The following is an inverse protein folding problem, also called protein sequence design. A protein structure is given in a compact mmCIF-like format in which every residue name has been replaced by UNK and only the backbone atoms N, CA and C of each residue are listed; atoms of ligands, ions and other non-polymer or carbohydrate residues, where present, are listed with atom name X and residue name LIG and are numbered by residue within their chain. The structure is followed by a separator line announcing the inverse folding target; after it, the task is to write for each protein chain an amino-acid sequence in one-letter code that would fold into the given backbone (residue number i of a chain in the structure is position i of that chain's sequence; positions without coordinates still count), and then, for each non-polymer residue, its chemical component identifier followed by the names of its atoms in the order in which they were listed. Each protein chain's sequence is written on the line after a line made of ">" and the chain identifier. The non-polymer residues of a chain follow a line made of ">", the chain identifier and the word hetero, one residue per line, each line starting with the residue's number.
data_IF_846930353983
#
_entry.id   IF_846930353983
#
_cell.length_a   1.000
_cell.length_b   1.000
_cell.length_c   1.000
_cell.angle_alpha   90.00
_cell.angle_beta   90.00
_cell.angle_gamma   90.00
#
_symmetry.space_group_name_H-M   'P 1'
#
loop_
_entity.id
_entity.type
_entity.pdbx_description
1 polymer ?
#
# COMPACT_ATOMS: atom_id res chain seq x y z
N UNK A 1 -7.51 23.02 3.91
CA UNK A 1 -8.79 22.54 3.37
C UNK A 1 -8.49 21.63 2.36
N UNK A 2 -7.34 21.84 1.45
CA UNK A 2 -6.91 21.17 0.45
C UNK A 2 -6.06 19.76 0.76
N UNK A 3 -5.20 19.70 1.91
CA UNK A 3 -4.77 18.80 2.74
C UNK A 3 -5.82 17.70 2.82
N UNK A 4 -6.87 18.24 3.55
CA UNK A 4 -8.25 17.50 4.00
C UNK A 4 -9.33 16.76 2.83
N UNK A 5 -8.87 17.20 2.00
CA UNK A 5 -9.69 16.75 0.61
C UNK A 5 -8.75 15.72 0.17
N UNK A 6 -7.54 16.21 0.03
CA UNK A 6 -6.61 14.59 0.00
C UNK A 6 -6.53 13.29 0.68
N UNK A 7 -6.50 14.00 1.69
CA UNK A 7 -6.73 12.74 2.61
C UNK A 7 -8.05 12.03 2.64
N UNK A 8 -9.20 12.59 2.41
CA UNK A 8 -10.37 11.98 1.85
C UNK A 8 -10.66 11.38 0.84
N UNK A 9 -9.81 12.18 0.02
CA UNK A 9 -9.65 11.33 -1.78
C UNK A 9 -9.11 9.61 -1.66
N UNK A 10 -7.85 9.77 -1.12
CA UNK A 10 -6.91 8.79 -0.34
C UNK A 10 -7.59 8.00 -0.04
N UNK A 11 -8.68 8.36 1.27
CA UNK A 11 -9.23 7.26 2.18
C UNK A 11 -9.90 6.70 1.35
N UNK A 12 -11.21 6.82 0.30
CA UNK A 12 -12.30 6.42 -0.83
C UNK A 12 -11.14 6.02 -1.91
N UNK A 13 -10.19 6.18 -2.30
CA UNK A 13 -9.56 5.34 -3.40
C UNK A 13 -9.01 3.88 -2.75
N UNK A 14 -8.50 4.08 -1.87
CA UNK A 14 -7.92 2.63 -1.24
C UNK A 14 -9.07 1.74 -0.59
N UNK A 15 -10.24 2.71 0.32
CA UNK A 15 -11.45 1.62 0.29
C UNK A 15 -12.25 1.13 -0.77
N UNK A 16 -11.98 1.87 -2.31
CA UNK A 16 -12.75 1.09 -3.40
C UNK A 16 -11.54 -0.15 -3.58
N UNK A 17 -10.21 -0.01 -3.80
CA UNK A 17 -9.58 -0.93 -4.09
C UNK A 17 -9.59 -2.39 -2.87
N UNK A 18 -9.58 -1.71 -1.73
CA UNK A 18 -9.66 -2.92 -0.08
C UNK A 18 -11.23 -3.67 -0.61
N UNK A 19 -12.18 -3.07 -1.38
CA UNK A 19 -13.75 -3.51 -1.57
C UNK A 19 -13.43 -4.49 -2.93
N UNK A 20 -12.93 -3.63 -4.40
CA UNK A 20 -12.78 -4.66 -5.30
C UNK A 20 -11.81 -6.01 -4.79
N UNK A 21 -10.94 -5.42 -4.64
CA UNK A 21 -9.95 -6.84 -3.90
C UNK A 21 -10.90 -8.04 -2.86
N UNK A 22 -10.98 -7.46 -2.15
CA UNK A 22 -12.15 -8.52 -0.89
C UNK A 22 -13.00 -9.04 -1.82
N UNK A 23 -13.70 -8.38 -2.51
CA UNK A 23 -15.06 -8.79 -3.02
C UNK A 23 -14.81 -9.47 -4.59
N UNK A 24 -13.41 -9.25 -5.42
CA UNK A 24 -12.87 -10.03 -6.32
C UNK A 24 -13.97 -9.19 -7.78
N UNK A 25 -14.27 -7.90 -7.23
CA UNK A 25 -14.84 -6.92 -8.95
C UNK A 25 -14.37 -6.99 -10.07
N UNK A 26 -14.66 -6.59 -10.89
CA UNK A 26 -14.15 -6.15 -12.23
C UNK A 26 -12.88 -5.38 -11.87
N UNK A 27 -11.18 -6.10 -12.41
CA UNK A 27 -10.59 -4.99 -12.68
C UNK A 27 -9.46 -5.57 -11.31
N UNK A 28 -9.85 -6.22 -10.12
CA UNK A 28 -9.38 -6.92 -9.43
C UNK A 28 -7.89 -7.29 -9.92
N UNK A 29 -8.35 -8.13 -10.68
CA UNK A 29 -6.64 -8.88 -11.92
C UNK A 29 -5.78 -7.32 -12.21
N UNK A 30 -6.28 -6.52 -12.45
CA UNK A 30 -5.37 -5.27 -12.48
C UNK A 30 -4.59 -4.65 -11.10
N UNK A 31 -5.39 -4.36 -9.95
CA UNK A 31 -5.14 -3.95 -9.18
C UNK A 31 -4.25 -5.07 -7.92
N UNK A 32 -4.41 -6.74 -8.46
CA UNK A 32 -3.57 -6.85 -7.74
C UNK A 32 -2.11 -7.57 -9.12
N UNK A 33 -2.11 -7.14 -9.60
CA UNK A 33 -0.88 -6.95 -10.85
C UNK A 33 -1.00 -8.42 -11.19
N UNK A 34 -2.39 -9.32 -11.16
CA UNK A 34 -1.69 -10.59 -12.11
C UNK A 34 -1.86 -10.88 -13.03
N UNK A 35 -2.16 -9.23 -14.16
CA UNK A 35 -2.33 -9.36 -15.12
C UNK A 35 -0.66 -9.46 -16.03
N UNK A 36 -0.26 -9.28 -15.48
CA UNK A 36 1.12 -8.68 -15.64
C UNK A 36 2.01 -9.93 -15.38
N UNK A 37 1.73 -11.01 -14.89
CA UNK A 37 2.09 -12.14 -14.48
C UNK A 37 2.03 -13.65 -15.77
N UNK A 38 2.95 -13.87 -16.40
CA UNK A 38 2.47 -15.22 -17.50
C UNK A 38 1.07 -16.50 -17.13
N UNK A 39 0.74 -16.77 -17.90
CA UNK A 39 -0.70 -18.05 -17.58
C UNK A 39 -0.29 -19.45 -16.22
N UNK A 40 1.12 -19.24 -17.04
CA UNK A 40 1.90 -20.93 -15.62
C UNK A 40 2.07 -20.34 -14.10
N UNK A 41 2.44 -19.13 -14.19
CA UNK A 41 2.63 -18.24 -12.98
C UNK A 41 1.19 -18.30 -12.08
N UNK A 42 0.67 -17.36 -13.05
CA UNK A 42 -1.19 -17.46 -12.46
C UNK A 42 -1.50 -18.49 -11.78
N UNK A 43 -1.91 -19.62 -12.46
CA UNK A 43 -1.95 -21.04 -11.88
C UNK A 43 -0.99 -21.27 -10.47
N UNK A 44 -0.24 -20.59 -10.36
CA UNK A 44 0.97 -21.39 -8.91
C UNK A 44 0.51 -19.93 -7.63
N UNK A 45 -0.41 -19.22 -7.98
CA UNK A 45 -0.66 -17.86 -7.30
C UNK A 45 -1.82 -18.11 -5.95
N UNK A 46 -1.96 -18.45 -4.78
CA UNK A 46 -3.41 -18.58 -4.33
C UNK A 46 -3.77 -17.03 -4.19
N UNK A 47 -4.73 -16.82 -5.41
CA UNK A 47 -5.63 -15.76 -5.57
C UNK A 47 -6.53 -15.58 -4.46
N UNK A 48 -6.50 -16.21 -4.06
CA UNK A 48 -7.50 -15.88 -2.61
C UNK A 48 -6.84 -15.36 -1.65
N UNK A 49 -6.19 -16.05 -1.06
CA UNK A 49 -4.74 -15.53 0.06
C UNK A 49 -4.62 -14.01 -0.57
N UNK A 50 -3.60 -13.60 -1.96
CA UNK A 50 -3.34 -13.11 -2.30
C UNK A 50 -4.37 -11.58 -2.19
N UNK A 51 -5.66 -11.54 -2.52
CA UNK A 51 -6.40 -10.64 -3.11
C UNK A 51 -7.17 -10.04 -1.52
N UNK A 52 -7.70 -11.07 -0.07
CA UNK A 52 -7.46 -10.69 1.14
C UNK A 52 -6.57 -10.22 1.46
N UNK A 53 -5.32 -10.53 1.24
CA UNK A 53 -4.26 -9.78 2.13
C UNK A 53 -3.89 -8.46 1.35
N UNK A 54 -3.91 -8.37 -0.05
CA UNK A 54 -4.15 -7.05 -0.50
C UNK A 54 -5.19 -5.95 0.12
N UNK A 55 -6.23 -6.62 0.28
CA UNK A 55 -7.52 -5.65 0.55
C UNK A 55 -7.19 -5.53 2.02
N UNK A 56 -6.74 -6.27 2.80
CA UNK A 56 -6.49 -5.76 4.02
C UNK A 56 -5.37 -4.38 4.22
N UNK A 57 -4.12 -4.89 3.70
CA UNK A 57 -3.18 -3.45 3.17
C UNK A 57 -4.14 -2.09 3.01
N UNK A 58 -4.48 -2.18 1.77
CA UNK A 58 -5.27 -1.07 1.64
C UNK A 58 -6.27 -0.73 2.50
N UNK A 59 -7.20 -1.33 3.15
CA UNK A 59 -7.75 -1.00 4.71
C UNK A 59 -7.26 -0.49 5.26
N UNK A 60 -5.99 -0.64 5.71
CA UNK A 60 -5.21 -0.46 6.82
C UNK A 60 -5.13 1.39 6.01
N UNK A 61 -4.44 1.56 5.23
CA UNK A 61 -4.16 2.48 3.96
C UNK A 61 -5.41 3.57 4.06
N UNK A 62 -6.60 3.13 3.82
CA UNK A 62 -7.76 3.68 4.22
C UNK A 62 -8.39 4.33 5.45
N UNK A 63 -8.14 3.69 6.13
CA UNK A 63 -8.06 4.15 7.86
C UNK A 63 -7.24 4.63 8.54
N UNK A 64 -5.77 5.07 7.93
CA UNK A 64 -4.86 5.85 8.49
C UNK A 64 -5.38 6.59 7.75
N UNK A 65 -5.57 7.22 6.23
CA UNK A 65 -6.37 8.51 6.17
C UNK A 65 -7.62 9.22 6.35
N UNK A 66 -8.52 8.41 6.89
CA UNK A 66 -9.94 8.85 6.88
C UNK A 66 -9.32 9.52 8.67
N UNK A 67 -8.63 8.69 9.26
CA UNK A 67 -8.45 9.19 10.68
C UNK A 67 -7.55 10.48 10.22
N UNK A 68 -6.53 10.93 9.45
CA UNK A 68 -6.36 11.94 9.25
C UNK A 68 -6.99 12.77 8.71
N UNK A 69 -8.17 12.64 7.93
CA UNK A 69 -9.18 13.71 7.27
C UNK A 69 -10.20 14.21 8.55
N UNK A 70 -10.15 12.89 9.57
CA UNK A 70 -11.21 13.75 10.48
C UNK A 70 -9.90 14.65 12.29
N UNK A 71 -9.01 14.28 12.16
CA UNK A 71 -8.20 15.27 13.07
C UNK A 71 -8.16 16.46 12.05
N UNK A 72 -7.73 16.86 10.63
CA UNK A 72 -8.34 18.06 9.97
C UNK A 72 -9.21 18.46 9.83
N UNK A 73 -10.26 17.93 9.77
CA UNK A 73 -12.06 18.15 9.99
C UNK A 73 -12.32 18.93 11.25
N UNK A 74 -11.44 18.25 12.21
CA UNK A 74 -12.17 18.27 13.44
C UNK A 74 -11.44 19.70 14.00
N UNK A 75 -9.66 20.12 13.15
CA UNK A 75 -8.58 21.28 13.57
C UNK A 75 -8.22 20.87 15.00
N UNK A 76 -8.29 19.42 15.07
CA UNK A 76 -7.14 19.05 16.34
C UNK A 76 -5.84 18.80 16.06
N UNK A 77 -5.67 18.88 14.96
CA UNK A 77 -3.95 19.41 14.49
C UNK A 77 -3.79 19.76 13.07
N UNK A 78 -2.44 20.27 13.07
CA UNK A 78 -2.11 20.76 11.90
C UNK A 78 -1.60 19.68 11.05
N UNK A 79 -1.57 20.06 9.73
CA UNK A 79 -0.91 18.83 8.47
C UNK A 79 0.13 18.72 8.70
N UNK A 80 1.17 19.44 9.05
CA UNK A 80 2.36 19.13 9.01
C UNK A 80 2.53 18.44 10.92
N UNK A 81 1.70 18.15 11.65
CA UNK A 81 1.68 17.11 12.19
C UNK A 81 1.17 15.76 11.95
N UNK A 82 0.47 15.82 11.13
CA UNK A 82 -0.20 14.69 10.64
C UNK A 82 0.63 13.84 9.50
N UNK A 83 1.72 14.96 8.39
CA UNK A 83 2.25 13.90 7.57
C UNK A 83 3.49 12.83 8.41
N UNK A 84 4.25 12.70 9.37
CA UNK A 84 5.07 12.19 9.60
C UNK A 84 3.93 11.10 10.20
N UNK A 85 3.15 10.54 10.60
CA UNK A 85 1.91 9.74 10.73
C UNK A 85 1.63 9.17 9.35
N UNK A 86 1.10 9.99 8.00
CA UNK A 86 1.15 9.14 6.54
C UNK A 86 2.57 8.86 6.17
N UNK A 87 3.50 9.32 6.19
CA UNK A 87 4.41 8.96 5.56
C UNK A 87 5.08 7.43 6.79
N UNK A 88 4.75 7.08 7.64
CA UNK A 88 4.83 5.65 8.20
C UNK A 88 3.86 5.07 7.65
N UNK A 89 2.56 5.25 7.67
CA UNK A 89 1.47 4.64 7.40
C UNK A 89 1.67 4.21 6.05
N UNK A 90 2.09 4.93 5.08
CA UNK A 90 2.71 4.41 3.75
C UNK A 90 3.37 3.64 3.72
N UNK A 91 4.32 3.64 4.74
CA UNK A 91 5.95 2.95 4.46
C UNK A 91 5.42 1.82 5.05
N UNK A 92 4.51 1.77 5.97
CA UNK A 92 4.00 0.25 6.55
C UNK A 92 3.26 -0.33 5.37
N UNK A 93 2.40 0.36 4.66
CA UNK A 93 1.61 -0.55 3.42
C UNK A 93 2.14 -0.69 2.33
N UNK A 94 3.44 -0.63 2.01
CA UNK A 94 4.64 -0.61 1.02
C UNK A 94 4.68 -1.68 1.10
N UNK A 95 5.28 -1.93 2.49
CA UNK A 95 5.91 -3.20 3.03
C UNK A 95 5.09 -4.07 3.35
N UNK A 96 4.02 -3.94 3.50
CA UNK A 96 2.40 -4.71 3.63
C UNK A 96 2.67 -5.61 1.68
N UNK A 97 2.88 -4.53 1.32
CA UNK A 97 2.34 -5.03 -0.18
C UNK A 97 3.65 -6.00 -0.69
N UNK A 98 4.75 -5.53 -0.53
CA UNK A 98 5.78 -6.41 -0.39
C UNK A 98 5.81 -7.45 0.32
N UNK A 99 5.32 -7.62 1.37
CA UNK A 99 5.12 -9.22 2.18
C UNK A 99 4.19 -9.89 1.74
N UNK A 100 3.41 -9.28 1.37
CA UNK A 100 1.72 -10.25 0.55
C UNK A 100 2.88 -10.67 -0.61
N UNK A 101 3.01 -10.05 -1.62
CA UNK A 101 3.21 -10.51 -2.43
C UNK A 101 4.66 -11.88 -2.81
N UNK A 102 5.52 -11.73 -1.44
CA UNK A 102 6.63 -12.72 -1.04
C UNK A 102 5.87 -13.75 -0.89
N UNK A 103 5.03 -13.59 0.24
CA UNK A 103 4.15 -14.99 1.03
C UNK A 103 3.42 -15.81 -0.02
N UNK A 104 2.49 -14.81 -1.16
CA UNK A 104 1.65 -15.45 -2.27
C UNK A 104 2.61 -15.95 -3.66
N UNK A 105 3.81 -15.66 -3.70
CA UNK A 105 4.68 -15.83 -5.10
C UNK A 105 5.61 -17.03 -4.73
N UNK A 106 5.34 -17.79 -4.79
CA UNK A 106 6.47 -19.00 -3.93
C UNK A 106 8.03 -19.05 -5.52
N UNK A 107 8.11 -18.13 -5.92
CA UNK A 107 8.94 -17.90 -7.08
C UNK A 107 10.15 -18.58 -6.67
N UNK A 108 11.09 -19.09 -7.38
CA UNK A 108 12.51 -19.36 -7.90
C UNK A 108 12.96 -17.78 -8.45
N UNK A 109 13.43 -16.75 -8.42
CA UNK A 109 13.45 -15.89 -8.76
C UNK A 109 15.25 -15.82 -9.06
N UNK A 110 15.58 -15.44 -10.07
CA UNK A 110 16.92 -15.38 -10.17
C UNK A 110 17.51 -14.26 -9.34
N UNK A 111 18.95 -14.82 -8.77
CA UNK A 111 19.81 -14.19 -7.73
C UNK A 111 19.31 -12.01 -8.44
N UNK A 112 19.96 -12.18 -9.57
CA UNK A 112 19.68 -10.92 -10.18
C UNK A 112 18.74 -10.38 -9.96
N UNK A 113 17.29 -11.01 -10.08
CA UNK A 113 15.90 -10.67 -10.23
C UNK A 113 16.17 -10.15 -8.75
N UNK A 114 16.40 -10.85 -7.84
CA UNK A 114 15.98 -11.01 -6.18
C UNK A 114 16.83 -9.42 -6.18
N UNK A 115 18.29 -9.81 -6.02
CA UNK A 115 18.86 -8.06 -5.40
C UNK A 115 18.45 -6.78 -6.27
N UNK A 116 17.78 -6.64 -7.38
CA UNK A 116 17.37 -5.80 -8.11
C UNK A 116 15.69 -5.59 -7.34
N UNK A 117 14.97 -6.41 -6.83
CA UNK A 117 13.96 -6.53 -6.16
C UNK A 117 14.29 -5.84 -5.06
N UNK A 118 14.98 -6.45 -3.74
CA UNK A 118 15.72 -5.92 -2.64
C UNK A 118 16.07 -4.56 -2.96
N UNK A 119 16.81 -3.87 -4.10
CA UNK A 119 17.50 -2.72 -3.90
C UNK A 119 16.09 -1.58 -4.38
N UNK A 120 15.62 -2.03 -5.15
CA UNK A 120 14.24 -0.87 -5.10
C UNK A 120 13.27 -0.99 -3.86
N UNK A 121 13.19 -2.44 -2.87
CA UNK A 121 12.37 -2.19 -1.53
C UNK A 121 12.91 -1.39 -1.36
N UNK A 122 14.26 -1.55 -0.46
CA UNK A 122 15.18 -0.65 0.02
C UNK A 122 15.38 0.91 -0.35
N UNK A 123 15.60 1.31 -1.54
CA UNK A 123 15.74 2.82 -2.33
C UNK A 123 14.20 3.69 -2.13
N UNK A 124 12.74 2.41 -2.03
CA UNK A 124 11.69 3.38 -1.55
C UNK A 124 11.52 3.39 -0.25
N UNK A 125 11.88 2.37 0.81
CA UNK A 125 12.09 2.35 2.01
C UNK A 125 12.67 4.18 2.43
N UNK A 126 13.87 4.11 1.73
CA UNK A 126 14.67 5.23 2.42
C UNK A 126 13.86 6.40 2.02
N UNK A 127 13.14 6.67 0.64
CA UNK A 127 12.42 7.32 0.11
C UNK A 127 11.14 8.17 0.72
N UNK A 128 10.66 6.97 1.69
CA UNK A 128 9.67 7.33 2.86
C UNK A 128 10.06 7.85 4.01
N UNK A 129 11.61 7.28 4.41
CA UNK A 129 11.81 7.38 5.81
C UNK A 129 12.89 9.01 5.73
N UNK A 130 12.96 9.46 4.60
CA UNK A 130 13.86 10.43 4.49
C UNK A 130 13.02 11.69 5.01
N UNK A 131 12.04 11.77 4.39
CA UNK A 131 11.32 13.01 4.79
C UNK A 131 10.50 12.84 6.09
N UNK A 132 10.10 11.36 6.52
CA UNK A 132 9.62 11.06 8.21
C UNK A 132 10.84 11.71 8.99
N UNK A 133 12.22 11.41 8.67
CA UNK A 133 13.47 11.95 9.63
C UNK A 133 13.76 13.06 9.29
N UNK A 134 13.18 13.70 8.43
CA UNK A 134 13.59 15.31 8.55
C UNK A 134 12.30 16.23 9.16
N UNK A 135 11.18 15.39 8.96
CA UNK A 135 9.90 16.66 9.53
C UNK A 135 9.76 16.01 10.62
N UNK A 136 10.71 15.39 11.92
CA UNK A 136 10.78 14.92 13.08
C UNK A 136 11.86 15.67 14.08
N UNK A 137 12.73 15.68 13.46
CA UNK A 137 13.97 16.82 13.39
C UNK A 137 14.17 18.18 12.96
#
# INVERSE_FOLDING_TARGET
>A
MVALIVCALCSFSALAAALILQFRLPGWELLAGVLRLDLDHRARIDVRALSRLLSLVFWFVSFAFAASAVVLYTKAAFWDEILPFQFLSLLLAFNGFWFVYRRCDHNEYSESLRKLGRGLWAAINLLFLFPLVLVLF
#
